data_IF_446603334463
#
_entry.id   IF_446603334463
#
_cell.length_a   1.000
_cell.length_b   1.000
_cell.length_c   1.000
_cell.angle_alpha   90.00
_cell.angle_beta   90.00
_cell.angle_gamma   90.00
#
_symmetry.space_group_name_H-M   'P 1'
#
loop_
_entity.id
_entity.type
_entity.pdbx_description
1 polymer ?
#
# COMPACT_ATOMS: atom_id res chain seq x y z
N UNK A 1 4.21 -0.64 15.39
CA UNK A 1 5.35 -1.20 14.74
C UNK A 1 6.38 -0.27 13.96
N UNK A 2 7.72 -0.51 14.26
CA UNK A 2 8.80 0.24 13.44
C UNK A 2 9.04 -0.20 12.40
N UNK A 3 8.35 0.12 11.06
CA UNK A 3 8.93 0.24 9.74
C UNK A 3 10.45 0.09 9.42
N UNK A 4 11.05 0.98 10.02
CA UNK A 4 12.38 0.91 9.97
C UNK A 4 12.83 -0.09 10.25
N UNK A 5 12.80 -0.79 11.31
CA UNK A 5 13.03 -2.14 11.87
C UNK A 5 13.06 -3.09 10.40
N UNK A 6 11.98 -3.31 9.90
CA UNK A 6 11.58 -4.01 8.87
C UNK A 6 12.64 -3.59 7.92
N UNK A 7 12.46 -2.39 7.24
CA UNK A 7 13.52 -2.54 6.04
C UNK A 7 14.65 -3.01 6.66
N UNK A 8 15.29 -2.05 8.30
CA UNK A 8 16.61 -2.59 7.73
C UNK A 8 17.18 -4.59 7.88
N UNK A 9 16.00 -4.96 8.70
CA UNK A 9 16.02 -6.76 8.73
C UNK A 9 16.19 -7.43 7.50
N UNK A 10 15.62 -6.81 6.44
CA UNK A 10 15.13 -7.33 4.94
C UNK A 10 16.14 -6.81 4.30
N UNK A 11 16.59 -5.74 4.41
CA UNK A 11 17.47 -5.17 3.29
C UNK A 11 17.16 -3.81 2.61
N UNK A 12 15.72 -3.96 3.03
CA UNK A 12 15.02 -3.43 1.61
C UNK A 12 14.95 -1.78 1.77
N UNK A 13 14.97 -0.83 0.50
CA UNK A 13 15.32 0.35 0.53
C UNK A 13 13.55 1.15 0.44
N UNK A 14 13.13 2.08 1.27
CA UNK A 14 11.96 3.23 1.43
C UNK A 14 12.50 4.19 0.32
N UNK A 15 11.66 4.83 -0.51
CA UNK A 15 11.99 5.53 -1.21
C UNK A 15 10.08 6.23 -1.74
N UNK A 16 10.59 7.93 -0.71
CA UNK A 16 9.03 8.68 -1.03
C UNK A 16 9.20 9.39 -2.50
N UNK A 17 8.51 9.61 -3.44
CA UNK A 17 8.31 10.24 -4.38
C UNK A 17 7.34 11.10 -4.48
N UNK A 18 7.20 12.30 -4.70
CA UNK A 18 6.14 13.59 -5.11
C UNK A 18 6.32 13.78 -6.18
N UNK A 19 4.94 14.08 -6.77
CA UNK A 19 5.37 14.76 -8.00
C UNK A 19 5.24 16.14 -8.26
N UNK A 20 5.93 16.71 -9.50
CA UNK A 20 5.72 18.55 -9.51
C UNK A 20 4.30 19.07 -9.06
N UNK A 21 3.44 18.46 -9.51
CA UNK A 21 2.09 19.54 -9.43
C UNK A 21 1.63 19.47 -7.64
N UNK A 22 2.08 18.75 -7.02
CA UNK A 22 2.01 18.84 -5.47
C UNK A 22 1.88 20.40 -5.08
N UNK A 23 0.40 20.85 -4.45
CA UNK A 23 -0.04 22.25 -4.17
C UNK A 23 1.14 23.02 -3.32
N UNK A 24 1.42 23.82 -3.25
CA UNK A 24 2.14 24.54 -2.38
C UNK A 24 1.02 25.62 -1.49
N UNK A 25 0.27 24.48 -0.93
CA UNK A 25 -1.14 24.63 0.34
C UNK A 25 -1.17 23.95 0.59
N UNK A 26 -1.81 23.90 2.17
CA UNK A 26 -2.23 22.83 3.40
C UNK A 26 -3.53 22.51 2.56
N UNK A 27 -3.94 20.88 2.42
CA UNK A 27 -4.98 20.35 1.87
C UNK A 27 -5.67 19.54 3.33
N UNK A 28 -6.84 20.03 3.45
CA UNK A 28 -7.88 19.74 5.06
C UNK A 28 -8.19 18.32 4.57
N UNK A 29 -7.09 17.61 4.45
CA UNK A 29 -7.31 15.77 4.77
C UNK A 29 -6.63 15.69 5.78
N UNK A 30 -8.35 14.23 6.04
CA UNK A 30 -7.96 13.34 8.07
C UNK A 30 -6.65 12.84 7.70
N UNK A 31 -6.07 13.48 8.68
CA UNK A 31 -4.59 13.18 9.12
C UNK A 31 -4.10 11.43 9.25
N UNK A 32 -5.48 10.82 10.04
CA UNK A 32 -5.36 9.27 10.50
C UNK A 32 -5.90 8.38 9.30
N UNK A 33 -7.04 8.93 8.54
CA UNK A 33 -7.36 8.14 7.36
C UNK A 33 -5.88 7.91 6.24
N UNK A 34 -5.38 9.12 6.61
CA UNK A 34 -4.25 9.39 5.29
C UNK A 34 -2.80 8.49 5.45
N UNK A 35 -2.84 8.22 7.15
CA UNK A 35 -1.82 7.36 7.38
C UNK A 35 -2.22 6.04 7.36
N UNK A 36 -3.69 5.77 7.80
CA UNK A 36 -3.92 4.25 7.69
C UNK A 36 -3.98 3.60 6.46
N UNK A 37 -4.37 4.70 5.48
CA UNK A 37 -4.21 3.73 3.71
C UNK A 37 -2.77 3.89 3.96
N UNK A 38 -1.59 4.76 3.73
CA UNK A 38 -0.36 4.76 3.33
C UNK A 38 0.53 3.50 4.22
N UNK A 39 -0.01 3.39 6.05
CA UNK A 39 0.42 2.23 6.32
C UNK A 39 0.06 0.68 5.99
N UNK A 40 -0.87 0.38 5.92
CA UNK A 40 -1.23 -0.35 4.87
C UNK A 40 -1.08 -1.12 3.84
N UNK A 41 -0.92 -0.08 2.25
CA UNK A 41 -0.29 -0.38 1.21
C UNK A 41 1.15 -0.72 1.99
N UNK A 42 2.02 0.12 2.69
CA UNK A 42 3.80 -0.45 3.12
C UNK A 42 3.68 -1.38 3.06
N UNK A 43 2.64 -2.26 4.17
CA UNK A 43 3.01 -3.38 5.17
C UNK A 43 2.14 -4.58 4.32
N UNK A 44 1.79 -4.42 3.23
CA UNK A 44 1.59 -5.35 2.39
C UNK A 44 2.56 -5.72 1.45
N UNK A 45 3.24 -4.39 0.59
CA UNK A 45 4.39 -4.48 0.17
C UNK A 45 5.82 -5.31 0.92
N UNK A 46 5.60 -4.87 2.21
CA UNK A 46 6.70 -5.39 3.03
C UNK A 46 6.49 -6.76 3.45
N UNK A 47 5.60 -7.40 3.17
CA UNK A 47 5.02 -8.58 3.21
C UNK A 47 6.10 -9.58 1.97
N UNK A 48 5.55 -9.21 0.91
CA UNK A 48 5.76 -10.20 -0.77
C UNK A 48 7.18 -9.61 -1.07
N UNK A 49 7.63 -8.40 -0.64
CA UNK A 49 9.05 -8.20 -1.52
C UNK A 49 10.17 -8.42 -0.30
N UNK A 50 11.03 -8.90 -0.73
CA UNK A 50 12.02 -10.09 -0.12
C UNK A 50 13.98 -9.48 -0.07
N UNK A 51 13.49 -8.44 -1.25
CA UNK A 51 15.02 -7.41 -1.88
C UNK A 51 14.85 -6.05 -2.59
N UNK A 52 15.11 -5.03 -2.74
CA UNK A 52 14.80 -3.88 -3.61
C UNK A 52 14.27 -2.62 -2.64
N UNK A 53 13.61 -2.18 -3.59
CA UNK A 53 12.83 -0.60 -3.13
C UNK A 53 11.32 -0.85 -2.92
N UNK A 54 10.34 -0.50 -1.84
CA UNK A 54 9.22 -0.13 -1.87
C UNK A 54 9.40 1.49 -1.94
N UNK A 55 8.60 2.04 -3.01
CA UNK A 55 8.54 3.44 -3.63
C UNK A 55 7.09 3.50 -2.68
N UNK A 56 6.84 5.17 -2.20
CA UNK A 56 5.34 5.66 -1.96
C UNK A 56 5.67 6.77 -2.93
N UNK A 57 4.44 6.99 -3.57
CA UNK A 57 4.09 8.20 -4.27
C UNK A 57 2.77 8.90 -3.86
N UNK A 58 3.38 10.23 -3.55
CA UNK A 58 2.57 11.38 -3.33
C UNK A 58 1.96 12.45 -4.70
N UNK A 59 0.93 12.33 -5.73
CA UNK A 59 0.43 13.23 -6.62
C UNK A 59 -0.89 13.79 -7.05
N UNK A 60 -1.25 15.21 -6.85
CA UNK A 60 -2.25 15.87 -6.62
C UNK A 60 -2.66 16.27 -8.16
N UNK A 61 -3.83 16.17 -8.64
CA UNK A 61 -4.51 16.71 -9.46
C UNK A 61 -5.58 17.57 -9.05
N UNK A 62 -4.97 18.82 -9.89
CA UNK A 62 -5.30 19.81 -9.72
C UNK A 62 -7.11 20.68 -10.33
N UNK A 63 -6.87 19.73 -11.19
CA UNK A 63 -7.70 19.99 -12.10
C UNK A 63 -9.42 18.86 -11.87
N UNK A 64 -9.09 18.05 -10.63
CA UNK A 64 -9.93 17.21 -9.97
C UNK A 64 -8.89 17.18 -8.49
N UNK A 65 -9.55 18.18 -7.48
CA UNK A 65 -8.69 18.57 -6.39
C UNK A 65 -8.74 17.10 -5.59
N UNK A 66 -8.11 16.22 -5.79
CA UNK A 66 -7.66 14.75 -5.64
C UNK A 66 -6.37 14.59 -5.14
N UNK A 67 -6.03 14.01 -4.43
CA UNK A 67 -4.95 13.36 -4.01
C UNK A 67 -4.42 12.19 -3.72
N UNK A 68 -4.08 11.31 -5.09
CA UNK A 68 -3.67 10.03 -5.33
C UNK A 68 -1.75 9.15 -4.31
N UNK A 69 -2.40 8.57 -3.50
CA UNK A 69 -1.10 7.93 -2.92
C UNK A 69 -1.10 6.83 -3.79
N UNK A 70 0.00 6.40 -4.08
CA UNK A 70 0.58 4.82 -4.98
C UNK A 70 1.99 4.38 -4.35
N UNK A 71 1.67 3.01 -4.24
CA UNK A 71 2.86 2.33 -3.72
C UNK A 71 3.49 1.61 -4.56
N UNK A 72 4.55 1.11 -4.53
CA UNK A 72 4.97 0.31 -5.83
C UNK A 72 6.34 -0.64 -5.59
N UNK A 73 5.83 -1.70 -5.20
CA UNK A 73 6.88 -2.91 -4.48
C UNK A 73 7.98 -3.90 -5.56
N UNK A 74 9.21 -4.38 -5.38
CA UNK A 74 9.56 -5.54 -6.06
C UNK A 74 9.59 -6.52 -5.85
N UNK A 75 8.29 -6.98 -5.42
CA UNK A 75 8.08 -8.42 -4.90
C UNK A 75 7.48 -8.87 -6.01
N UNK A 76 7.35 -10.33 -6.00
CA UNK A 76 6.91 -11.19 -7.78
C UNK A 76 6.27 -10.62 -8.46
N UNK A 77 5.22 -9.46 -8.29
CA UNK A 77 3.83 -9.29 -8.95
C UNK A 77 2.71 -10.02 -8.52
N UNK A 78 1.66 -10.12 -8.90
CA UNK A 78 0.39 -10.57 -9.02
C UNK A 78 -0.13 -10.62 -10.54
N UNK A 79 -0.50 -11.95 -10.21
CA UNK A 79 -1.92 -12.49 -11.60
C UNK A 79 -3.00 -12.25 -12.07
N UNK A 80 -3.61 -11.24 -12.64
CA UNK A 80 -4.71 -10.19 -12.77
C UNK A 80 -5.78 -10.41 -12.17
N UNK A 81 -5.77 -12.22 -12.35
CA UNK A 81 -7.26 -12.21 -11.58
C UNK A 81 -7.08 -12.04 -9.98
N UNK A 82 -5.77 -12.18 -9.55
CA UNK A 82 -6.02 -11.84 -8.33
C UNK A 82 -6.00 -10.16 -7.74
N UNK A 83 -4.30 -9.79 -9.14
CA UNK A 83 -5.07 -7.91 -8.63
C UNK A 83 -6.15 -7.64 -8.57
N UNK A 84 -7.53 -8.03 -9.44
CA UNK A 84 -8.85 -7.60 -9.25
C UNK A 84 -9.46 -7.77 -7.71
N UNK A 85 -9.35 -8.94 -7.10
CA UNK A 85 -10.08 -9.50 -5.81
C UNK A 85 -8.91 -8.84 -4.54
N UNK A 86 -7.61 -7.66 -4.86
CA UNK A 86 -6.73 -7.87 -3.59
C UNK A 86 -7.09 -6.67 -2.54
N UNK A 87 -7.89 -5.87 -3.01
CA UNK A 87 -8.52 -4.78 -2.15
C UNK A 87 -10.22 -5.53 -1.41
N UNK A 88 -10.35 -6.61 -2.04
CA UNK A 88 -11.81 -7.41 -1.52
C UNK A 88 -11.63 -7.76 -0.37
N UNK A 89 -12.74 -8.29 0.28
CA UNK A 89 -13.14 -8.80 1.64
C UNK A 89 -12.46 -10.18 1.77
N UNK A 90 -11.32 -10.18 2.30
CA UNK A 90 -10.51 -11.57 2.99
C UNK A 90 -11.67 -12.73 3.34
N UNK A 91 -11.76 -13.61 2.61
CA UNK A 91 -13.05 -14.95 2.05
C UNK A 91 -11.54 -15.99 3.33
N UNK A 92 -12.19 -16.26 4.47
CA UNK A 92 -11.95 -17.68 5.40
C UNK A 92 -11.89 -18.59 4.37
N UNK A 93 -10.77 -19.58 4.15
CA UNK A 93 -10.49 -20.47 3.45
C UNK A 93 -10.52 -21.11 5.06
N UNK A 94 -11.91 -22.43 5.50
CA UNK A 94 -11.81 -23.40 6.64
C UNK A 94 -11.19 -24.57 6.38
N UNK A 95 -9.73 -24.07 5.68
CA UNK A 95 -8.82 -25.51 5.63
C UNK A 95 -7.19 -25.06 6.33
N UNK A 96 -7.01 -25.82 7.43
CA UNK A 96 -5.82 -26.20 8.07
C UNK A 96 -4.64 -26.26 6.80
N UNK A 97 -3.74 -25.14 6.76
CA UNK A 97 -2.55 -25.12 5.57
C UNK A 97 -2.91 -24.38 4.55
N UNK A 98 -4.20 -23.23 4.69
CA UNK A 98 -4.29 -22.72 3.42
C UNK A 98 -3.10 -21.76 3.13
N UNK A 99 -2.56 -21.22 2.48
CA UNK A 99 -1.37 -20.65 2.17
C UNK A 99 -2.09 -18.99 2.49
N UNK A 100 -1.22 -18.37 2.94
CA UNK A 100 -1.47 -16.83 2.81
C UNK A 100 -1.95 -16.42 1.61
N UNK A 101 -2.95 -16.44 0.98
CA UNK A 101 -4.08 -15.67 0.06
C UNK A 101 -3.33 -14.30 0.09
N UNK A 102 -2.47 -14.20 -1.64
CA UNK A 102 -2.56 -12.63 -2.29
C UNK A 102 -4.07 -12.10 -2.26
N UNK A 103 -4.89 -13.08 -2.41
CA UNK A 103 -6.12 -12.33 -2.57
C UNK A 103 -6.96 -12.21 -1.47
N UNK A 104 -7.57 -11.00 -0.75
CA UNK A 104 -8.16 -10.49 0.33
C UNK A 104 -7.09 -10.59 1.42
N UNK A 105 -6.77 -9.32 1.42
CA UNK A 105 -5.69 -8.95 2.53
C UNK A 105 -6.51 -8.07 3.38
N UNK A 106 -6.99 -8.49 4.75
CA UNK A 106 -7.92 -7.08 5.33
C UNK A 106 -7.24 -6.13 5.42
N UNK A 107 -5.69 -5.95 5.57
CA UNK A 107 -5.24 -4.20 5.39
C UNK A 107 -5.54 -3.20 4.39
N UNK A 108 -5.55 -4.31 2.99
CA UNK A 108 -6.07 -3.45 1.66
C UNK A 108 -7.44 -3.60 1.78
N UNK A 109 -8.37 -4.35 1.58
CA UNK A 109 -9.23 -4.36 2.01
C UNK A 109 -10.11 -3.00 3.28
N UNK A 110 -9.18 -2.67 4.15
CA UNK A 110 -9.62 -0.89 4.89
C UNK A 110 -9.08 -0.28 3.81
N UNK A 111 -7.79 -0.27 3.24
CA UNK A 111 -7.71 0.37 2.29
C UNK A 111 -9.12 1.25 1.28
N UNK A 112 -9.94 0.08 0.85
CA UNK A 112 -10.90 0.01 0.09
C UNK A 112 -12.48 0.40 0.57
N UNK A 113 -12.01 0.84 1.94
CA UNK A 113 -13.08 1.25 2.66
C UNK A 113 -12.96 2.65 3.12
N UNK A 114 -11.72 3.36 3.17
CA UNK A 114 -11.31 4.83 3.53
C UNK A 114 -11.32 5.45 1.84
N UNK A 115 -10.60 4.88 0.54
CA UNK A 115 -10.91 5.67 -0.60
C UNK A 115 -11.84 4.89 -1.74
#
# INVERSE_FOLDING_TARGET
RSFAQHFSTKGLRGRLVYSNNLPQMTLGLDKALLQQVTLNLISHGLRFTSKGTITVQLAYDQSLPELTVSMVDAGPGLEEEVGTQLFDKPVKLDSPGARESRAGDLSLYVVKRIA
#
